data_IF_443730010476
#
_entry.id   IF_443730010476
#
_cell.length_a   1.000
_cell.length_b   1.000
_cell.length_c   1.000
_cell.angle_alpha   90.00
_cell.angle_beta   90.00
_cell.angle_gamma   90.00
#
_symmetry.space_group_name_H-M   'P 1'
#
loop_
_entity.id
_entity.type
_entity.pdbx_description
1 polymer ?
#
# COMPACT_ATOMS: atom_id res chain seq x y z
N UNK A 1 -2.83 16.69 5.88
CA UNK A 1 -1.55 16.89 6.90
C UNK A 1 -0.67 16.02 6.40
N UNK A 2 0.61 16.63 6.43
CA UNK A 2 1.79 16.35 5.63
C UNK A 2 2.87 15.88 6.28
N UNK A 3 2.65 15.18 7.67
CA UNK A 3 3.66 15.38 8.75
C UNK A 3 5.26 14.78 8.54
N UNK A 4 5.43 13.83 7.09
CA UNK A 4 6.41 13.03 6.65
C UNK A 4 6.76 14.15 5.57
N UNK A 5 6.54 14.94 4.79
CA UNK A 5 7.21 16.03 4.32
C UNK A 5 7.83 16.95 5.55
N UNK A 6 7.20 17.17 6.26
CA UNK A 6 8.08 18.34 7.22
C UNK A 6 8.66 17.95 7.63
N UNK A 7 8.95 16.56 8.66
CA UNK A 7 9.71 15.71 8.91
C UNK A 7 10.98 16.01 8.13
N UNK A 8 11.13 15.66 6.89
CA UNK A 8 12.23 15.63 5.33
C UNK A 8 13.01 16.63 5.36
N UNK A 9 11.69 17.79 5.75
CA UNK A 9 12.35 19.20 5.59
C UNK A 9 13.42 19.51 6.61
N UNK A 10 12.50 19.61 8.09
CA UNK A 10 13.35 19.78 9.10
C UNK A 10 14.36 19.23 9.12
N UNK A 11 14.45 17.92 9.41
CA UNK A 11 15.29 16.76 10.18
C UNK A 11 16.53 16.16 9.05
N UNK A 12 15.94 15.80 7.39
CA UNK A 12 16.19 15.22 6.68
C UNK A 12 16.46 15.93 5.86
N UNK A 13 17.11 17.06 5.56
CA UNK A 13 17.42 17.97 4.30
C UNK A 13 18.07 17.67 3.25
N UNK A 14 19.03 16.64 3.88
CA UNK A 14 19.92 15.85 2.57
C UNK A 14 19.03 15.07 1.66
N UNK A 15 18.22 14.70 2.23
CA UNK A 15 17.23 13.91 1.32
C UNK A 15 16.18 14.68 0.05
N UNK A 16 16.58 15.19 -0.74
CA UNK A 16 16.19 16.42 -1.40
C UNK A 16 15.23 15.39 -2.37
N UNK A 17 14.06 14.91 -1.99
CA UNK A 17 12.92 14.00 -3.26
C UNK A 17 11.81 14.49 -2.84
N UNK A 18 11.15 15.30 -3.75
CA UNK A 18 9.32 15.17 -3.68
C UNK A 18 8.62 14.17 -3.00
N UNK A 19 8.04 14.32 -2.24
CA UNK A 19 6.78 13.61 -1.70
C UNK A 19 5.70 13.38 -2.77
N UNK A 20 5.05 12.49 -3.15
CA UNK A 20 4.13 12.77 -4.18
C UNK A 20 2.83 12.27 -3.60
N UNK A 21 2.87 11.56 -3.05
CA UNK A 21 1.40 11.00 -1.76
C UNK A 21 2.32 10.94 -0.34
N UNK A 22 1.07 10.88 0.43
CA UNK A 22 0.90 11.21 1.87
C UNK A 22 -0.45 10.82 2.54
N UNK A 23 -0.43 9.38 2.85
CA UNK A 23 -1.84 9.32 3.78
C UNK A 23 -1.81 8.45 4.97
N UNK A 24 -2.59 8.51 5.88
CA UNK A 24 -2.61 7.55 7.10
C UNK A 24 -3.01 6.24 6.59
N UNK A 25 -2.40 5.32 7.09
CA UNK A 25 -2.30 4.15 7.18
C UNK A 25 -2.47 3.15 8.38
N UNK A 26 -2.93 1.62 8.17
CA UNK A 26 -3.10 1.08 9.95
C UNK A 26 -2.24 -0.30 9.05
N UNK A 27 -1.26 -0.91 9.32
CA UNK A 27 -0.55 -2.07 9.10
C UNK A 27 -2.04 -3.35 9.91
N UNK A 28 -2.33 -4.38 9.01
CA UNK A 28 -3.41 -5.18 9.13
C UNK A 28 -3.17 -7.04 9.38
N UNK A 29 -3.44 -7.44 10.46
CA UNK A 29 -3.45 -8.86 10.09
C UNK A 29 -3.72 -9.92 8.99
N UNK A 30 -3.74 -11.04 8.78
CA UNK A 30 -4.93 -11.86 7.78
C UNK A 30 -6.05 -11.79 8.02
N UNK A 31 -6.66 -11.09 9.14
CA UNK A 31 -7.59 -11.39 9.64
C UNK A 31 -8.53 -9.93 9.70
N UNK A 32 -7.61 -8.82 9.13
CA UNK A 32 -7.65 -7.92 8.96
C UNK A 32 -7.76 -6.89 10.46
N UNK A 33 -7.61 -7.69 11.38
CA UNK A 33 -7.06 -6.53 12.89
C UNK A 33 -5.95 -5.66 12.78
N UNK A 34 -6.25 -4.19 13.14
CA UNK A 34 -5.46 -3.19 13.00
C UNK A 34 -4.20 -3.37 14.41
N UNK A 35 -2.57 -3.43 13.64
CA UNK A 35 -1.47 -3.58 14.53
C UNK A 35 -1.03 -2.22 15.11
N UNK A 36 -0.84 -1.32 13.95
CA UNK A 36 -0.12 -0.23 14.06
C UNK A 36 -0.55 0.78 12.82
N UNK A 37 -0.57 2.02 13.47
CA UNK A 37 -0.93 2.98 12.18
C UNK A 37 0.40 3.94 12.17
N UNK A 38 0.63 4.06 10.76
CA UNK A 38 1.55 4.66 10.14
C UNK A 38 0.96 5.70 9.17
N UNK A 39 1.76 6.63 9.00
CA UNK A 39 1.53 7.40 7.88
C UNK A 39 2.93 7.35 6.88
N UNK A 40 2.20 7.29 5.76
CA UNK A 40 3.09 6.30 4.42
C UNK A 40 3.53 7.29 3.74
N UNK A 41 4.61 8.14 3.15
CA UNK A 41 4.61 8.73 2.16
C UNK A 41 5.52 7.87 0.70
N UNK A 42 5.17 8.33 -0.72
CA UNK A 42 5.81 7.56 -1.59
C UNK A 42 6.84 8.82 -1.94
N UNK A 43 8.01 9.11 -2.44
CA UNK A 43 8.78 9.65 -3.22
C UNK A 43 8.88 9.08 -4.56
N UNK A 44 9.35 9.88 -5.73
CA UNK A 44 9.69 8.96 -6.85
C UNK A 44 11.13 7.70 -6.85
N UNK A 45 11.39 7.42 -5.79
CA UNK A 45 12.75 6.31 -5.77
C UNK A 45 12.45 5.89 -4.29
N UNK A 46 11.54 6.10 -2.92
CA UNK A 46 11.07 5.91 -2.13
C UNK A 46 9.68 5.09 -1.46
N UNK A 47 9.53 4.27 -0.58
CA UNK A 47 8.31 4.25 0.17
C UNK A 47 9.04 4.68 1.68
N UNK A 48 8.44 5.83 2.64
CA UNK A 48 8.71 6.37 4.03
C UNK A 48 7.56 6.18 4.52
N UNK A 49 7.94 5.72 5.60
CA UNK A 49 7.03 5.09 6.89
C UNK A 49 7.83 6.04 8.18
N UNK A 50 6.44 6.47 8.58
CA UNK A 50 6.73 7.02 9.65
C UNK A 50 5.41 6.59 11.28
N UNK A 51 5.23 6.86 12.13
CA UNK A 51 4.41 6.99 13.03
C UNK A 51 4.74 8.03 14.20
N UNK A 52 3.83 8.16 15.02
CA UNK A 52 3.85 8.77 16.50
C UNK A 52 4.75 8.01 17.41
N UNK A 53 5.39 8.10 17.93
CA UNK A 53 6.96 8.05 19.52
C UNK A 53 6.17 8.69 20.35
N UNK A 54 5.22 8.67 21.30
CA UNK A 54 5.56 9.05 22.29
C UNK A 54 5.89 9.20 23.27
N UNK A 55 7.02 8.27 23.48
CA UNK A 55 7.72 7.61 24.77
C UNK A 55 8.66 8.68 24.55
N UNK A 56 9.01 9.37 23.35
CA UNK A 56 10.09 10.38 23.45
C UNK A 56 10.48 11.52 24.32
N UNK A 57 9.25 11.59 24.83
CA UNK A 57 9.89 12.86 25.90
C UNK A 57 9.90 12.27 27.26
N UNK A 58 9.47 11.00 27.98
CA UNK A 58 9.71 10.17 28.87
C UNK A 58 11.26 10.21 29.11
N UNK A 59 12.12 9.66 28.19
CA UNK A 59 13.78 9.70 28.19
C UNK A 59 13.86 11.29 28.89
N UNK A 60 13.44 12.20 28.41
CA UNK A 60 14.15 13.37 28.27
C UNK A 60 13.75 14.35 29.54
N UNK A 61 12.81 14.27 30.35
CA UNK A 61 12.33 15.33 30.82
C UNK A 61 11.44 14.70 31.82
N UNK A 62 11.21 13.03 32.13
CA UNK A 62 10.86 12.68 33.69
C UNK A 62 9.41 12.51 33.72
N UNK A 63 9.01 13.73 32.98
CA UNK A 63 7.05 14.02 33.15
C UNK A 63 6.98 14.77 31.53
N UNK A 64 5.44 13.88 31.05
CA UNK A 64 5.36 14.07 29.97
C UNK A 64 5.42 15.74 29.42
N UNK A 65 6.39 16.99 29.09
CA UNK A 65 5.75 18.06 28.33
C UNK A 65 5.16 18.07 27.66
N UNK A 66 3.55 18.06 27.84
CA UNK A 66 2.42 18.51 26.34
C UNK A 66 2.74 20.12 26.39
N UNK A 67 3.23 20.67 26.74
CA UNK A 67 3.91 21.95 26.20
C UNK A 67 5.05 22.00 25.13
N UNK A 68 5.05 21.89 23.96
CA UNK A 68 5.82 21.94 22.49
C UNK A 68 6.25 23.36 22.94
N UNK A 69 7.88 23.30 23.43
CA UNK A 69 8.66 24.41 23.31
C UNK A 69 8.21 25.85 22.27
N UNK A 70 8.06 27.21 22.62
CA UNK A 70 7.93 27.52 21.21
C UNK A 70 9.01 27.83 20.49
N UNK A 71 7.77 27.17 19.28
CA UNK A 71 8.83 27.75 17.58
C UNK A 71 8.57 25.90 17.34
N UNK A 72 8.55 24.87 18.08
CA UNK A 72 8.13 23.67 17.50
C UNK A 72 7.38 23.50 16.53
N UNK A 73 6.95 22.78 16.04
CA UNK A 73 5.86 21.96 15.38
C UNK A 73 5.32 20.73 15.55
N UNK A 74 3.78 21.18 16.52
CA UNK A 74 2.91 20.16 17.17
C UNK A 74 2.79 18.66 16.50
N UNK A 75 2.96 19.03 14.76
CA UNK A 75 2.01 17.96 13.75
C UNK A 75 3.68 16.99 14.05
N UNK A 76 4.97 17.11 14.16
CA UNK A 76 6.21 16.32 14.00
C UNK A 76 6.80 15.93 15.29
N UNK A 77 6.45 16.56 16.26
CA UNK A 77 7.07 16.92 17.33
C UNK A 77 7.42 15.01 18.00
N UNK A 78 6.12 14.49 17.97
CA UNK A 78 6.14 12.91 18.41
C UNK A 78 6.15 12.37 17.08
N UNK A 79 6.84 12.62 16.06
CA UNK A 79 6.26 11.68 14.66
C UNK A 79 7.94 11.62 14.20
N UNK A 80 8.29 9.70 14.63
CA UNK A 80 9.57 9.14 13.58
C UNK A 80 9.47 8.80 12.33
N UNK A 81 10.47 9.24 11.70
CA UNK A 81 10.27 8.49 10.42
C UNK A 81 11.31 7.39 10.73
N UNK A 82 10.22 6.16 10.90
CA UNK A 82 10.96 4.76 11.07
C UNK A 82 11.61 4.26 9.64
N UNK A 83 11.54 4.25 8.69
CA UNK A 83 12.11 3.63 7.76
C UNK A 83 11.74 4.31 6.26
N UNK A 84 12.76 3.90 5.58
CA UNK A 84 13.37 4.29 4.03
C UNK A 84 13.37 3.46 3.21
N UNK A 85 12.72 2.46 2.33
CA UNK A 85 12.85 1.85 1.02
C UNK A 85 12.53 1.50 -0.10
N UNK A 86 13.74 1.77 -0.69
CA UNK A 86 13.98 2.07 -2.03
C UNK A 86 12.91 0.74 -3.03
N UNK A 87 11.77 2.20 -3.99
CA UNK A 87 10.82 1.55 -4.28
C UNK A 87 11.45 0.24 -5.55
N UNK A 88 12.90 -0.13 -5.74
CA UNK A 88 13.15 -1.27 -6.71
C UNK A 88 12.80 -2.60 -6.13
N UNK A 89 12.98 -2.53 -4.39
CA UNK A 89 12.71 -3.91 -3.77
C UNK A 89 11.29 -4.09 -3.15
N UNK A 90 10.46 -3.17 -3.69
CA UNK A 90 8.89 -3.40 -3.39
C UNK A 90 7.61 -3.58 -4.68
N UNK A 91 7.14 -4.43 -4.11
CA UNK A 91 5.92 -4.53 -5.26
C UNK A 91 4.64 -4.59 -4.52
N UNK A 92 3.96 -3.32 -4.94
CA UNK A 92 2.24 -2.67 -4.67
C UNK A 92 1.51 -3.70 -4.98
N UNK A 93 0.51 -4.24 -4.24
CA UNK A 93 -0.91 -5.22 -4.74
C UNK A 93 -2.15 -4.19 -4.31
N UNK A 94 -2.98 -3.42 -4.76
CA UNK A 94 -3.84 -2.63 -4.37
C UNK A 94 -5.25 -3.19 -4.49
N UNK A 95 -5.77 -3.89 -3.10
CA UNK A 95 -7.10 -4.40 -3.05
C UNK A 95 -7.90 -4.19 -2.58
N UNK A 96 -9.49 -4.51 -2.81
CA UNK A 96 -10.60 -3.69 -1.65
C UNK A 96 -11.11 -4.98 -1.44
N UNK A 97 -11.39 -5.12 -0.17
CA UNK A 97 -12.43 -5.92 0.78
C UNK A 97 -14.19 -5.42 1.34
N UNK A 98 -14.67 -5.52 0.61
CA UNK A 98 -15.84 -5.19 1.20
C UNK A 98 -16.03 -3.71 1.23
N UNK A 99 -15.81 -2.69 2.02
CA UNK A 99 -15.80 -1.29 2.04
C UNK A 99 -13.85 -1.01 2.46
N UNK A 100 -13.29 -2.05 3.02
CA UNK A 100 -11.63 -1.57 3.04
C UNK A 100 -11.02 -1.37 1.79
N UNK A 101 -10.12 -0.19 1.87
CA UNK A 101 -9.31 -0.06 0.31
C UNK A 101 -7.76 -0.68 1.38
N UNK A 102 -7.26 -1.82 0.83
CA UNK A 102 -5.89 -2.22 1.34
C UNK A 102 -4.98 -1.94 0.17
N UNK A 103 -4.18 -1.90 0.78
CA UNK A 103 -2.38 -1.58 -0.03
C UNK A 103 -1.43 -3.04 0.26
N UNK A 104 -1.57 -4.32 -0.42
CA UNK A 104 -0.29 -5.33 0.27
C UNK A 104 1.06 -4.92 -0.46
N UNK A 105 2.21 -4.88 0.48
CA UNK A 105 3.36 -4.94 0.10
C UNK A 105 4.09 -5.89 0.27
N UNK A 106 5.01 -6.57 -1.05
CA UNK A 106 5.58 -7.36 -0.80
C UNK A 106 7.16 -6.83 -0.78
N UNK A 107 8.28 -7.21 -0.01
CA UNK A 107 9.44 -7.15 -0.88
C UNK A 107 10.53 -8.30 -1.45
N UNK A 108 10.55 -7.82 -2.56
CA UNK A 108 11.30 -9.10 -3.17
C UNK A 108 12.84 -9.41 -3.15
N UNK A 109 13.15 -10.53 -2.39
CA UNK A 109 14.44 -11.18 -2.03
C UNK A 109 15.39 -10.74 -2.96
N UNK A 110 16.52 -10.18 -2.72
CA UNK A 110 17.19 -9.85 -3.37
C UNK A 110 18.51 -11.23 -3.88
N UNK A 111 18.24 -12.31 -2.77
CA UNK A 111 18.85 -13.58 -3.15
C UNK A 111 17.59 -14.53 -3.46
N UNK A 112 17.32 -15.33 -4.27
CA UNK A 112 16.50 -16.03 -4.96
C UNK A 112 16.20 -17.47 -3.93
N UNK A 113 17.58 -17.92 -3.05
CA UNK A 113 17.53 -18.70 -2.14
C UNK A 113 16.97 -18.40 -0.71
N UNK A 114 17.04 -16.82 -0.41
CA UNK A 114 16.03 -16.07 0.67
C UNK A 114 14.78 -16.07 0.80
N UNK A 115 14.14 -17.08 1.50
CA UNK A 115 12.37 -17.33 1.99
C UNK A 115 11.89 -15.65 1.32
N UNK A 116 11.07 -15.30 0.97
CA UNK A 116 10.06 -14.40 0.60
C UNK A 116 9.22 -13.56 1.98
N UNK A 117 9.76 -12.89 2.52
CA UNK A 117 8.78 -12.62 3.45
C UNK A 117 7.58 -12.27 3.25
N UNK A 118 6.81 -12.62 4.31
CA UNK A 118 5.20 -12.31 4.80
C UNK A 118 5.10 -10.83 3.93
N UNK A 119 3.84 -10.70 3.02
CA UNK A 119 3.71 -9.55 2.97
C UNK A 119 2.86 -8.68 3.81
N UNK A 120 3.29 -7.54 3.97
CA UNK A 120 2.63 -6.51 4.95
C UNK A 120 1.45 -6.17 4.16
N UNK A 121 0.26 -6.12 4.86
CA UNK A 121 -0.93 -5.62 4.41
C UNK A 121 -1.44 -4.28 5.42
N UNK A 122 -1.84 -3.27 4.88
CA UNK A 122 -2.17 -1.84 4.75
C UNK A 122 -3.44 -1.33 4.61
N UNK A 123 -4.03 -0.81 5.21
CA UNK A 123 -5.22 -0.14 5.47
C UNK A 123 -5.28 1.09 5.15
N UNK A 124 -6.36 1.84 4.11
CA UNK A 124 -6.13 3.03 4.17
C UNK A 124 -6.75 3.72 5.56
N UNK A 125 -6.58 4.55 6.15
CA UNK A 125 -6.70 5.43 6.83
C UNK A 125 -8.27 6.43 6.72
N UNK A 126 -8.47 7.35 7.45
CA UNK A 126 -9.76 8.55 7.63
C UNK A 126 -10.64 8.06 6.60
N UNK A 127 -11.86 7.73 7.72
CA UNK A 127 -13.01 7.24 7.00
C UNK A 127 -13.81 7.70 5.81
N UNK A 128 -13.94 9.26 5.73
CA UNK A 128 -14.30 9.84 4.96
C UNK A 128 -13.18 9.66 3.50
N UNK A 129 -12.38 10.10 3.40
CA UNK A 129 -11.42 9.86 2.41
C UNK A 129 -10.44 9.37 1.89
N UNK A 130 -10.73 8.17 2.61
CA UNK A 130 -10.31 6.78 2.61
C UNK A 130 -10.52 6.15 0.69
N UNK A 131 -11.02 6.76 0.15
CA UNK A 131 -11.50 6.02 -1.52
C UNK A 131 -10.41 7.22 -2.07
N UNK A 132 -10.80 8.68 -1.87
CA UNK A 132 -9.72 9.50 -2.15
C UNK A 132 -8.50 8.71 -2.32
N UNK A 133 -8.01 8.50 -0.99
CA UNK A 133 -6.54 8.29 -0.81
C UNK A 133 -6.25 6.76 -1.43
N UNK A 134 -7.11 6.14 -1.47
CA UNK A 134 -7.31 4.99 -2.50
C UNK A 134 -6.78 5.26 -3.65
N UNK A 135 -7.32 6.03 -4.62
CA UNK A 135 -7.34 5.80 -5.97
C UNK A 135 -6.22 7.10 -6.15
N UNK A 136 -5.89 8.46 -5.33
CA UNK A 136 -4.46 9.18 -5.45
C UNK A 136 -3.42 8.39 -5.52
N UNK A 137 -3.47 7.14 -4.36
CA UNK A 137 -2.14 6.83 -4.26
C UNK A 137 -1.81 5.00 -5.56
N UNK A 138 -3.13 4.71 -6.01
CA UNK A 138 -2.78 3.79 -7.27
C UNK A 138 -2.39 4.64 -8.25
N UNK A 139 -3.15 5.78 -8.40
CA UNK A 139 -2.64 6.63 -9.72
C UNK A 139 -1.43 7.25 -9.61
N UNK A 140 -0.42 7.51 -8.36
CA UNK A 140 1.07 8.24 -8.24
C UNK A 140 1.44 7.10 -8.74
N UNK A 141 1.11 5.66 -8.44
CA UNK A 141 2.42 4.07 -8.45
C UNK A 141 1.89 3.78 -9.94
N UNK A 142 1.04 4.04 -10.32
CA UNK A 142 0.79 3.53 -11.79
C UNK A 142 1.79 4.80 -12.44
N UNK A 143 1.92 6.39 -12.66
CA UNK A 143 2.54 6.86 -13.23
C UNK A 143 4.05 6.51 -12.68
N UNK A 144 4.80 6.26 -11.65
CA UNK A 144 6.01 5.54 -11.63
C UNK A 144 6.09 4.57 -12.12
N UNK A 145 5.81 4.02 -12.43
CA UNK A 145 5.74 2.74 -13.64
C UNK A 145 6.27 2.97 -15.03
N UNK A 146 4.84 3.84 -15.04
CA UNK A 146 4.98 4.39 -16.69
C UNK A 146 6.18 5.23 -16.83
N UNK A 147 7.16 6.19 -15.98
CA UNK A 147 7.82 6.84 -16.32
C UNK A 147 9.12 6.24 -15.95
N UNK A 148 9.64 4.91 -14.96
CA UNK A 148 10.89 4.08 -15.01
C UNK A 148 10.74 2.41 -15.09
N UNK A 149 10.91 2.14 -16.42
CA UNK A 149 10.56 1.39 -16.47
C UNK A 149 11.20 -0.02 -15.49
N UNK A 150 12.36 0.67 -14.93
CA UNK A 150 12.72 -0.31 -13.68
C UNK A 150 11.75 -0.57 -13.10
N UNK A 151 10.80 -0.65 -12.10
CA UNK A 151 9.24 -0.44 -11.78
C UNK A 151 8.42 -1.38 -12.64
N UNK A 152 8.77 -1.90 -13.50
CA UNK A 152 7.88 -2.89 -14.31
C UNK A 152 6.78 -3.87 -13.72
N UNK A 153 7.55 -4.18 -12.40
CA UNK A 153 6.96 -5.10 -11.59
C UNK A 153 6.01 -4.64 -10.58
N UNK A 154 6.03 -2.97 -10.56
CA UNK A 154 4.76 -2.77 -9.77
C UNK A 154 3.13 -2.51 -10.03
N UNK A 155 2.78 -3.95 -9.49
CA UNK A 155 1.26 -3.65 -10.41
C UNK A 155 0.06 -2.58 -9.43
N UNK A 156 -0.46 -1.51 -10.18
CA UNK A 156 -1.33 -0.82 -9.52
C UNK A 156 -2.38 -1.22 -9.97
N UNK A 157 -2.80 -2.51 -10.38
CA UNK A 157 -4.09 -3.02 -10.80
C UNK A 157 -4.32 -4.53 -9.59
N UNK A 158 -5.14 -4.16 -9.44
CA UNK A 158 -5.93 -5.14 -8.53
C UNK A 158 -6.31 -6.71 -8.97
N UNK A 159 -5.67 -7.71 -8.52
CA UNK A 159 -5.80 -9.13 -8.96
C UNK A 159 -7.65 -9.24 -9.25
N UNK A 160 -8.64 -8.39 -8.14
CA UNK A 160 -9.55 -8.98 -7.93
C UNK A 160 -10.75 -7.98 -8.42
N UNK A 161 -10.39 -6.68 -8.83
CA UNK A 161 -11.09 -5.49 -9.41
C UNK A 161 -11.65 -6.10 -10.88
N UNK A 162 -12.50 -6.03 -10.97
CA UNK A 162 -13.48 -6.01 -12.37
C UNK A 162 -13.84 -5.03 -12.91
N UNK A 163 -13.26 -3.78 -11.99
CA UNK A 163 -12.68 -2.52 -12.81
C UNK A 163 -11.97 -1.25 -13.10
N UNK A 164 -10.66 -2.51 -12.39
CA UNK A 164 -9.45 -1.31 -13.16
C UNK A 164 -9.30 -1.72 -14.41
N UNK A 165 -9.37 -0.75 -14.84
CA UNK A 165 -8.33 -0.27 -16.73
C UNK A 165 -7.06 -1.56 -16.71
N UNK A 166 -7.26 -2.27 -17.35
CA UNK A 166 -6.06 -3.20 -17.30
C UNK A 166 -5.17 -2.48 -18.04
N UNK A 167 -4.03 -1.38 -17.97
CA UNK A 167 -3.02 -0.61 -19.13
C UNK A 167 -2.52 -1.90 -20.05
N UNK A 168 -1.80 -2.71 -19.39
CA UNK A 168 -1.13 -4.02 -20.42
C UNK A 168 -1.74 -5.52 -19.70
N UNK A 169 -2.64 -5.58 -21.31
CA UNK A 169 -3.13 -7.17 -21.24
C UNK A 169 -1.49 -7.51 -21.41
N UNK A 170 -1.20 -8.19 -20.61
CA UNK A 170 -0.24 -9.61 -20.71
C UNK A 170 -1.58 -11.00 -20.80
N UNK A 171 -1.18 -11.42 -22.28
CA UNK A 171 -2.31 -12.14 -22.33
C UNK A 171 -1.67 -13.69 -21.64
N UNK A 172 -2.18 -13.71 -20.32
CA UNK A 172 -2.06 -15.25 -19.70
C UNK A 172 -2.75 -15.99 -20.06
N UNK A 173 -2.11 -17.07 -20.99
CA UNK A 173 -2.66 -18.49 -21.25
C UNK A 173 -2.85 -19.07 -20.51
N UNK A 174 -4.12 -19.08 -19.81
CA UNK A 174 -4.32 -20.05 -19.19
C UNK A 174 -4.25 -21.47 -19.34
N UNK A 175 -3.26 -22.71 -19.29
CA UNK A 175 -3.35 -23.75 -19.41
C UNK A 175 -4.55 -24.65 -18.68
N UNK A 176 -5.45 -24.28 -18.90
CA UNK A 176 -6.78 -25.03 -18.60
C UNK A 176 -6.37 -26.85 -18.61
N UNK A 177 -6.39 -27.40 -17.86
CA UNK A 177 -6.25 -28.61 -18.14
C UNK A 177 -7.44 -29.05 -19.06
N UNK A 178 -7.13 -29.68 -19.87
CA UNK A 178 -8.11 -30.66 -20.67
C UNK A 178 -8.72 -31.11 -19.48
N UNK A 179 -10.34 -31.09 -19.32
CA UNK A 179 -11.16 -32.16 -18.43
C UNK A 179 -11.01 -33.46 -19.33
N UNK A 180 -10.17 -34.44 -18.56
CA UNK A 180 -10.57 -35.73 -19.30
C UNK A 180 -12.12 -36.03 -19.32
N UNK A 181 -12.34 -36.24 -20.28
CA UNK A 181 -14.12 -36.17 -20.13
C UNK A 181 -14.50 -37.97 -19.91
N UNK A 182 -14.90 -38.50 -18.78
CA UNK A 182 -15.68 -39.81 -18.83
C UNK A 182 -16.97 -39.36 -19.21
N UNK A 183 -17.22 -39.84 -20.10
CA UNK A 183 -18.58 -39.77 -20.99
C UNK A 183 -19.87 -40.23 -19.87
N UNK A 184 -20.31 -39.30 -19.27
CA UNK A 184 -21.55 -39.42 -18.58
C UNK A 184 -22.81 -39.39 -19.62
N UNK A 185 -24.04 -40.18 -19.47
CA UNK A 185 -24.68 -39.60 -20.51
C UNK A 185 -26.01 -39.08 -19.91
N UNK A 186 -26.00 -38.44 -18.58
CA UNK A 186 -26.90 -38.07 -18.17
C UNK A 186 -27.11 -36.38 -17.65
N UNK A 187 -27.02 -35.17 -18.00
CA UNK A 187 -27.75 -33.99 -17.48
C UNK A 187 -27.79 -33.03 -18.38
N UNK A 188 -29.41 -33.28 -19.03
CA UNK A 188 -29.87 -32.71 -19.63
C UNK A 188 -31.14 -31.43 -18.67
N UNK A 189 -30.20 -30.17 -18.89
CA UNK A 189 -31.24 -29.61 -17.89
C UNK A 189 -31.83 -28.44 -18.90
N UNK A 190 -32.83 -28.41 -19.30
CA UNK A 190 -34.00 -27.20 -19.98
C UNK A 190 -33.92 -26.18 -19.05
N UNK A 191 -33.55 -25.13 -19.42
CA UNK A 191 -34.34 -23.58 -19.05
C UNK A 191 -35.21 -23.26 -19.87
N UNK A 192 -36.12 -23.22 -19.51
CA UNK A 192 -37.08 -22.67 -20.80
C UNK A 192 -37.49 -21.45 -19.39
N UNK A 193 -37.02 -20.43 -20.13
CA UNK A 193 -37.78 -18.72 -19.80
C UNK A 193 -37.54 -17.70 -20.75
N UNK A 194 -38.29 -17.84 -21.84
CA UNK A 194 -38.60 -16.86 -22.86
C UNK A 194 -39.78 -16.62 -23.18
N UNK A 195 -40.53 -16.00 -22.95
CA UNK A 195 -42.37 -15.53 -23.44
C UNK A 195 -42.47 -15.02 -24.91
N UNK A 196 -43.68 -15.32 -25.04
CA UNK A 196 -44.56 -14.26 -25.84
C UNK A 196 -45.97 -14.46 -25.25
#
# INVERSE_FOLDING_TARGET
MFRVQKVLLTEYQEIYEPVMVESPFTLVDAHGVGLRQYQIALTGTKLLFGCDNFDRDEELYGEPSWYCGLGQDPEIECFDLISMVPLEYIRFNFYRKRERCLMMLSVQPMDPQLRAERPMIFEFGGHIHKQYFWHTWRERVSAIRGYQSRFSQITGASPFSSTDVQADEVQHHALVHLPHRPRSIYSVCYSSAGGA
#
